data_IF_481928245313
#
_entry.id   IF_481928245313
#
_cell.length_a   1.000
_cell.length_b   1.000
_cell.length_c   1.000
_cell.angle_alpha   90.00
_cell.angle_beta   90.00
_cell.angle_gamma   90.00
#
_symmetry.space_group_name_H-M   'P 1'
#
loop_
_entity.id
_entity.type
_entity.pdbx_description
1 polymer ?
#
# COMPACT_ATOMS: atom_id res chain seq x y z
N UNK A 1 -25.16 16.40 4.24
CA UNK A 1 -24.48 18.18 3.49
C UNK A 1 -24.19 19.12 4.46
N UNK A 2 -22.80 19.82 4.49
CA UNK A 2 -22.23 20.78 5.26
C UNK A 2 -22.31 22.13 4.72
N UNK A 3 -21.69 23.22 5.82
CA UNK A 3 -22.07 24.91 5.29
C UNK A 3 -20.48 24.44 5.18
N UNK A 4 -19.29 23.73 4.73
CA UNK A 4 -18.06 24.13 4.57
C UNK A 4 -17.56 23.60 3.18
N UNK A 5 -16.92 24.10 2.35
CA UNK A 5 -16.12 23.62 1.24
C UNK A 5 -16.19 21.93 0.75
N UNK A 6 -16.84 21.71 -0.06
CA UNK A 6 -16.38 20.21 -0.84
C UNK A 6 -15.58 19.47 -0.49
N UNK A 7 -15.35 18.73 0.10
CA UNK A 7 -14.12 17.86 0.37
C UNK A 7 -13.94 16.66 -0.23
N UNK A 8 -12.75 16.71 -0.70
CA UNK A 8 -12.17 15.55 -1.57
C UNK A 8 -11.47 14.77 -1.18
N UNK A 9 -10.84 13.40 -1.31
CA UNK A 9 -10.66 12.50 -1.12
C UNK A 9 -9.40 12.71 -0.41
N UNK A 10 -8.95 12.06 0.98
CA UNK A 10 -7.87 12.30 1.54
C UNK A 10 -7.83 10.57 2.20
N UNK A 11 -6.36 10.03 1.32
CA UNK A 11 -5.66 8.97 1.95
C UNK A 11 -6.31 7.81 2.70
N UNK A 12 -7.03 6.97 2.65
CA UNK A 12 -8.07 5.36 2.70
C UNK A 12 -9.26 6.11 2.95
N UNK A 13 -9.76 6.96 1.86
CA UNK A 13 -11.01 7.65 1.82
C UNK A 13 -11.55 6.26 2.04
N UNK A 14 -12.79 6.55 3.57
CA UNK A 14 -13.88 5.27 3.58
C UNK A 14 -13.27 4.03 4.59
N UNK A 15 -12.29 3.95 4.20
CA UNK A 15 -11.94 2.88 4.88
C UNK A 15 -11.02 3.27 6.18
N UNK A 16 -11.09 4.35 6.52
CA UNK A 16 -10.86 4.77 7.87
C UNK A 16 -11.71 4.62 8.63
N UNK A 17 -13.39 5.34 8.20
CA UNK A 17 -14.14 5.57 9.04
C UNK A 17 -14.50 4.25 9.20
N UNK A 18 -14.73 3.18 7.89
CA UNK A 18 -15.01 1.98 8.24
C UNK A 18 -15.01 1.11 9.10
N UNK A 19 -13.16 1.60 9.05
CA UNK A 19 -12.73 0.66 10.52
C UNK A 19 -13.15 1.25 11.81
N UNK A 20 -13.42 2.63 12.12
CA UNK A 20 -13.49 3.16 13.09
C UNK A 20 -14.91 2.97 13.68
N UNK A 21 -16.22 2.38 12.63
CA UNK A 21 -17.32 1.74 12.86
C UNK A 21 -17.43 0.23 13.09
N UNK A 22 -17.05 -0.10 12.58
CA UNK A 22 -17.22 -1.86 12.17
C UNK A 22 -15.98 -2.56 13.79
N UNK A 23 -15.29 -1.63 14.08
CA UNK A 23 -14.04 -1.90 14.73
C UNK A 23 -15.03 -2.44 16.45
N UNK A 24 -15.27 -1.23 16.89
CA UNK A 24 -16.86 -1.69 18.13
C UNK A 24 -17.87 -2.66 17.96
N UNK A 25 -18.18 -2.93 16.62
CA UNK A 25 -19.10 -4.06 16.18
C UNK A 25 -18.64 -5.60 16.50
N UNK A 26 -17.28 -5.69 15.79
CA UNK A 26 -16.65 -6.73 15.34
C UNK A 26 -16.21 -7.08 17.55
N UNK A 27 -15.44 -6.07 17.90
CA UNK A 27 -15.59 -6.36 19.72
C UNK A 27 -16.84 -6.62 20.33
N UNK A 28 -17.85 -5.95 20.09
CA UNK A 28 -19.22 -6.72 20.56
C UNK A 28 -19.69 -7.87 20.18
N UNK A 29 -19.46 -8.48 18.51
CA UNK A 29 -19.96 -9.67 18.48
C UNK A 29 -19.06 -10.90 19.35
N UNK A 30 -17.62 -10.80 19.19
CA UNK A 30 -16.78 -11.31 20.16
C UNK A 30 -16.90 -11.25 21.31
N UNK A 31 -17.94 -10.26 22.57
CA UNK A 31 -18.26 -10.51 23.53
C UNK A 31 -19.24 -11.21 23.65
N UNK A 32 -20.16 -10.92 22.87
CA UNK A 32 -21.27 -11.93 22.50
C UNK A 32 -21.15 -13.84 22.42
N UNK A 33 -20.05 -13.67 22.02
CA UNK A 33 -19.65 -15.63 21.44
C UNK A 33 -19.01 -16.13 22.93
N UNK A 34 -18.45 -14.81 23.39
CA UNK A 34 -17.63 -15.63 24.47
C UNK A 34 -16.21 -15.83 24.16
N UNK A 35 -15.74 -14.72 22.79
CA UNK A 35 -14.48 -15.23 22.22
C UNK A 35 -13.61 -14.35 22.78
N UNK A 36 -12.39 -14.26 22.46
CA UNK A 36 -11.29 -13.28 22.53
C UNK A 36 -11.10 -12.55 21.10
N UNK A 37 -11.30 -11.05 21.20
CA UNK A 37 -11.66 -9.95 20.76
C UNK A 37 -10.43 -10.11 19.14
N UNK A 38 -9.12 -10.88 19.47
CA UNK A 38 -8.16 -10.88 18.73
C UNK A 38 -8.05 -12.32 17.88
N UNK A 39 -8.96 -13.22 18.89
CA UNK A 39 -9.00 -14.42 17.88
C UNK A 39 -9.95 -14.69 17.21
N UNK A 40 -11.41 -13.50 17.23
CA UNK A 40 -12.26 -12.93 16.03
C UNK A 40 -11.88 -12.83 15.19
N UNK A 41 -11.10 -11.67 15.22
CA UNK A 41 -10.83 -10.83 14.37
C UNK A 41 -9.55 -11.98 13.24
N UNK A 42 -8.81 -12.40 13.84
CA UNK A 42 -8.23 -13.54 12.91
C UNK A 42 -8.82 -14.74 12.30
N UNK A 43 -9.48 -14.80 13.30
CA UNK A 43 -10.85 -15.71 12.37
C UNK A 43 -11.36 -15.28 11.01
N UNK A 44 -11.49 -14.07 11.08
CA UNK A 44 -12.56 -13.34 9.96
C UNK A 44 -11.20 -12.39 9.14
N UNK A 45 -10.02 -12.42 9.60
CA UNK A 45 -9.49 -11.88 8.92
C UNK A 45 -8.72 -12.18 7.40
N UNK A 46 -9.06 -11.57 6.41
CA UNK A 46 -8.60 -11.94 4.97
C UNK A 46 -7.44 -12.55 4.54
N UNK A 47 -7.98 -13.32 3.63
CA UNK A 47 -6.06 -13.60 3.27
C UNK A 47 -5.86 -14.06 1.73
N UNK A 48 -4.74 -14.14 0.69
CA UNK A 48 -4.39 -14.63 -0.61
C UNK A 48 -6.14 -15.59 -0.98
N UNK A 49 -6.23 -16.45 -0.23
CA UNK A 49 -7.59 -17.21 -0.88
C UNK A 49 -8.84 -16.48 -0.67
N UNK A 50 -8.66 -15.55 0.34
CA UNK A 50 -10.28 -15.08 0.30
C UNK A 50 -10.14 -13.84 -0.90
N UNK A 51 -11.74 -14.28 -1.69
CA UNK A 51 -12.52 -13.18 -2.19
C UNK A 51 -13.16 -12.31 -1.22
N UNK A 52 -12.97 -10.87 -1.62
CA UNK A 52 -13.58 -9.68 -0.89
C UNK A 52 -14.39 -9.02 -1.37
N UNK A 53 -14.57 -8.91 -2.51
CA UNK A 53 -15.03 -8.43 -3.73
C UNK A 53 -15.84 -9.24 -3.74
N UNK A 54 -17.89 -8.44 -4.09
CA UNK A 54 -18.57 -8.73 -4.88
C UNK A 54 -18.39 -10.24 -6.06
N UNK A 55 -17.29 -9.83 -6.85
CA UNK A 55 -16.95 -11.06 -7.90
C UNK A 55 -15.99 -12.01 -7.15
N UNK A 56 -15.77 -11.83 -6.16
CA UNK A 56 -14.67 -12.83 -5.46
C UNK A 56 -13.61 -12.90 -5.90
N UNK A 57 -12.84 -11.68 -6.61
CA UNK A 57 -11.78 -10.98 -6.86
C UNK A 57 -10.70 -11.95 -5.72
N UNK A 58 -9.61 -12.04 -6.39
CA UNK A 58 -8.29 -12.73 -5.14
C UNK A 58 -8.04 -11.62 -4.32
N UNK A 59 -7.38 -11.30 -3.28
CA UNK A 59 -6.76 -10.57 -2.58
C UNK A 59 -5.42 -11.48 -2.56
N UNK A 60 -3.97 -10.23 -3.58
CA UNK A 60 -3.09 -10.78 -3.76
C UNK A 60 -2.10 -9.72 -2.14
N UNK A 61 -1.52 -10.62 -1.68
CA UNK A 61 -0.07 -10.42 -0.92
C UNK A 61 -1.46 -9.57 0.53
N UNK A 62 -2.31 -10.43 0.49
CA UNK A 62 -2.87 -10.67 2.08
C UNK A 62 -2.65 -11.31 3.49
N UNK A 63 -1.66 -10.31 4.07
CA UNK A 63 -0.96 -11.05 5.08
C UNK A 63 -1.21 -10.85 6.13
N UNK A 64 -2.57 -10.52 6.20
CA UNK A 64 -3.54 -10.20 7.81
C UNK A 64 -3.30 -10.98 8.61
N UNK A 65 -3.51 -12.19 8.84
CA UNK A 65 -3.66 -13.56 9.56
C UNK A 65 -1.73 -13.14 10.55
N UNK A 66 -0.64 -13.16 9.74
CA UNK A 66 0.91 -12.87 10.39
C UNK A 66 0.50 -11.41 10.87
N UNK A 67 0.07 -10.47 10.41
CA UNK A 67 0.28 -8.96 11.15
C UNK A 67 -0.04 -8.64 12.39
N UNK A 68 -1.70 -9.58 12.53
CA UNK A 68 -2.17 -9.90 13.80
C UNK A 68 -1.33 -10.93 14.96
N UNK A 69 -0.94 -11.71 14.63
CA UNK A 69 0.14 -12.38 15.24
C UNK A 69 1.37 -11.96 15.53
N UNK A 70 1.97 -11.11 14.80
CA UNK A 70 2.93 -10.35 15.71
C UNK A 70 2.56 -9.11 16.32
N UNK A 71 1.39 -8.66 16.16
CA UNK A 71 0.73 -7.62 16.61
C UNK A 71 0.56 -8.00 18.04
N UNK A 72 0.15 -9.30 18.03
CA UNK A 72 -0.06 -9.62 19.60
C UNK A 72 1.28 -10.35 20.19
N UNK A 73 1.93 -10.95 19.70
CA UNK A 73 3.38 -10.92 20.51
C UNK A 73 3.74 -9.53 20.92
N UNK A 74 4.18 -8.61 19.84
CA UNK A 74 5.16 -7.35 20.06
C UNK A 74 4.08 -6.53 20.88
N UNK A 75 2.84 -6.87 21.29
CA UNK A 75 1.69 -5.68 22.10
C UNK A 75 1.95 -6.56 23.77
N UNK A 76 2.21 -8.12 23.89
CA UNK A 76 2.15 -8.91 24.87
C UNK A 76 0.24 -8.97 24.94
N UNK A 77 -0.47 -8.97 24.16
CA UNK A 77 -1.92 -9.11 24.46
C UNK A 77 -2.44 -9.85 25.51
N UNK A 78 -2.05 -10.61 25.57
CA UNK A 78 -2.80 -11.60 26.76
C UNK A 78 -2.54 -11.28 28.35
N UNK A 79 -1.23 -11.19 28.57
CA UNK A 79 -0.83 -10.16 29.46
C UNK A 79 -1.72 -8.97 29.74
N UNK A 80 -1.54 -7.99 28.75
CA UNK A 80 -2.39 -6.64 29.24
C UNK A 80 -3.44 -6.74 29.17
N UNK A 81 -4.48 -7.74 28.13
CA UNK A 81 -5.76 -8.06 28.25
C UNK A 81 -6.47 -8.59 29.25
N UNK A 82 -5.53 -9.36 30.12
CA UNK A 82 -5.98 -9.44 31.09
C UNK A 82 -5.79 -8.62 32.93
N UNK A 83 -5.33 -7.60 32.66
CA UNK A 83 -5.09 -6.79 33.23
C UNK A 83 -6.18 -6.24 33.89
N UNK A 84 -6.34 -5.73 35.35
CA UNK A 84 -7.48 -5.18 36.07
C UNK A 84 -7.45 -4.03 34.84
N UNK A 85 -8.67 -3.46 34.64
CA UNK A 85 -9.23 -2.32 34.21
C UNK A 85 -9.15 -1.13 34.67
N UNK A 86 -9.53 -1.28 36.11
CA UNK A 86 -9.39 0.02 36.88
C UNK A 86 -7.81 -0.07 37.73
N UNK A 87 -6.92 0.98 37.43
CA UNK A 87 -5.68 1.53 38.05
C UNK A 87 -5.60 3.07 38.52
N UNK A 88 -6.27 3.04 39.86
CA UNK A 88 -6.74 3.66 40.35
C UNK A 88 -7.76 4.47 40.41
N UNK A 89 -7.70 6.30 40.06
CA UNK A 89 -9.11 6.77 39.69
C UNK A 89 -8.98 6.53 38.18
N UNK A 90 -8.24 5.57 37.16
CA UNK A 90 -8.25 5.98 35.70
C UNK A 90 -9.20 4.02 35.30
N UNK A 91 -9.93 4.51 34.47
CA UNK A 91 -9.87 3.19 33.73
C UNK A 91 -9.43 3.09 32.10
N UNK A 92 -8.42 1.55 32.28
CA UNK A 92 -7.70 1.48 31.28
C UNK A 92 -8.21 0.05 30.46
N UNK A 93 -7.86 0.36 29.01
CA UNK A 93 -8.46 -0.50 28.45
C UNK A 93 -7.50 -1.22 27.24
N UNK A 94 -7.34 -2.18 26.90
CA UNK A 94 -6.93 -2.16 25.30
C UNK A 94 -7.63 -2.58 24.35
N UNK A 95 -7.36 -2.56 22.70
CA UNK A 95 -8.04 -2.56 21.76
C UNK A 95 -7.38 -3.32 21.11
N UNK A 96 -7.63 -3.37 19.73
CA UNK A 96 -7.03 -4.13 18.39
C UNK A 96 -8.37 -3.65 17.43
N UNK A 97 -7.40 -2.47 16.25
CA UNK A 97 -8.00 -2.35 15.52
C UNK A 97 -7.59 -2.79 14.32
N UNK A 98 -8.33 -3.00 13.06
CA UNK A 98 -7.91 -3.72 11.43
C UNK A 98 -8.56 -2.58 10.90
N UNK A 99 -7.74 -2.41 9.34
CA UNK A 99 -8.30 -2.19 8.59
C UNK A 99 -7.48 -2.62 6.95
N UNK A 100 -8.31 -2.48 5.92
CA UNK A 100 -7.83 -3.07 5.02
C UNK A 100 -8.22 -2.16 3.30
N UNK A 101 -6.96 -1.81 2.78
CA UNK A 101 -6.94 -0.77 1.91
C UNK A 101 -6.97 -1.88 0.00
N UNK A 102 -7.48 -1.95 -0.36
CA UNK A 102 -7.06 -2.26 -1.92
C UNK A 102 -5.74 -1.54 -2.71
N UNK A 103 -4.72 -2.23 -3.59
CA UNK A 103 -4.05 -1.36 -4.26
C UNK A 103 -4.36 -1.51 -5.85
N UNK A 104 -3.73 -0.81 -6.73
CA UNK A 104 -3.60 -0.58 -8.22
C UNK A 104 -5.00 -0.43 -9.23
N UNK A 105 -4.83 -0.62 -9.86
CA UNK A 105 -6.01 -0.80 -11.08
C UNK A 105 -5.76 0.21 -12.18
N UNK A 106 -5.21 1.29 -11.69
CA UNK A 106 -5.08 2.18 -13.27
C UNK A 106 -3.64 2.13 -13.87
N UNK A 107 -3.78 2.35 -15.34
CA UNK A 107 -2.60 2.37 -16.34
C UNK A 107 -1.27 3.55 -16.13
N UNK A 108 0.00 2.90 -15.89
CA UNK A 108 0.75 4.00 -15.92
C UNK A 108 1.82 3.27 -17.79
N UNK A 109 2.61 4.51 -17.91
CA UNK A 109 3.35 4.17 -18.88
C UNK A 109 4.65 4.15 -18.38
N UNK A 110 5.72 3.61 -19.07
CA UNK A 110 7.45 3.56 -18.31
C UNK A 110 8.22 4.29 -19.43
N UNK A 111 9.06 4.78 -19.44
CA UNK A 111 10.11 5.03 -20.07
C UNK A 111 11.44 5.44 -19.90
N UNK A 112 12.14 4.29 -20.12
CA UNK A 112 14.11 4.46 -19.67
C UNK A 112 14.61 4.67 -21.25
N UNK A 113 15.44 5.34 -20.94
CA UNK A 113 16.76 6.06 -22.08
C UNK A 113 17.76 5.57 -21.42
N UNK A 114 18.76 4.90 -22.16
CA UNK A 114 20.23 4.19 -22.07
C UNK A 114 21.16 5.23 -23.04
N UNK A 115 21.95 6.13 -22.17
CA UNK A 115 22.91 6.89 -23.18
C UNK A 115 24.03 6.37 -23.24
N UNK A 116 24.68 6.35 -24.37
CA UNK A 116 26.22 5.93 -24.76
C UNK A 116 26.97 6.30 -24.22
N UNK A 117 26.75 6.83 -22.96
CA UNK A 117 27.90 7.03 -21.75
C UNK A 117 27.66 6.09 -20.62
N UNK A 118 26.65 5.47 -20.75
CA UNK A 118 25.89 4.46 -19.67
C UNK A 118 25.04 5.35 -18.47
N UNK A 119 24.74 6.29 -18.61
CA UNK A 119 24.18 7.31 -18.20
C UNK A 119 22.38 6.54 -18.66
N UNK A 120 21.23 6.78 -17.30
CA UNK A 120 19.92 6.31 -17.49
C UNK A 120 19.10 7.25 -17.12
N UNK A 121 18.42 7.24 -18.17
CA UNK A 121 17.01 8.78 -18.04
C UNK A 121 16.00 7.45 -17.68
N UNK A 122 14.86 7.35 -16.11
CA UNK A 122 14.41 7.26 -16.08
C UNK A 122 13.43 8.35 -15.79
N UNK A 123 12.45 8.46 -16.72
CA UNK A 123 10.90 9.45 -17.05
C UNK A 123 9.93 8.73 -16.46
N UNK A 124 9.55 9.97 -15.27
CA UNK A 124 8.06 9.36 -14.49
C UNK A 124 6.75 10.64 -14.74
N UNK A 125 6.03 10.41 -15.19
CA UNK A 125 5.12 11.36 -14.87
C UNK A 125 4.40 11.49 -13.36
N UNK A 126 4.72 10.56 -12.71
CA UNK A 126 3.98 10.65 -11.23
C UNK A 126 4.83 11.72 -10.45
N UNK A 127 4.44 12.57 -9.63
CA UNK A 127 5.17 13.54 -8.46
C UNK A 127 4.96 12.92 -7.42
N UNK A 128 5.40 13.82 -6.45
CA UNK A 128 5.41 13.51 -5.17
C UNK A 128 4.45 13.94 -4.35
N UNK A 129 3.41 13.31 -4.17
CA UNK A 129 2.57 13.29 -2.51
C UNK A 129 2.75 13.12 -1.07
N UNK A 130 4.31 13.12 -1.12
CA UNK A 130 4.70 13.53 0.27
C UNK A 130 5.08 11.66 0.43
N UNK A 131 5.57 10.81 -0.32
CA UNK A 131 5.54 9.06 -0.06
C UNK A 131 6.70 9.08 -1.14
N UNK A 132 7.39 9.78 -2.08
CA UNK A 132 8.57 9.99 -2.70
C UNK A 132 8.47 8.63 -3.46
N UNK A 133 7.35 7.72 -3.60
CA UNK A 133 6.98 6.73 -4.84
C UNK A 133 7.76 7.19 -6.36
N UNK A 134 7.78 7.85 -6.65
CA UNK A 134 8.74 8.27 -7.50
C UNK A 134 10.14 7.49 -7.93
N UNK A 135 10.78 7.91 -6.76
CA UNK A 135 12.03 7.63 -6.38
C UNK A 135 12.07 6.09 -6.29
N UNK A 136 11.38 5.22 -5.30
CA UNK A 136 10.95 3.79 -4.96
C UNK A 136 11.06 3.16 -5.97
N UNK A 137 9.62 3.43 -6.77
CA UNK A 137 9.07 3.08 -8.15
C UNK A 137 10.18 2.66 -9.42
N UNK A 138 11.07 4.12 -9.43
CA UNK A 138 12.42 3.61 -10.81
C UNK A 138 13.38 2.88 -10.65
N UNK A 139 13.62 2.63 -8.89
CA UNK A 139 14.83 1.88 -8.36
C UNK A 139 14.78 0.22 -9.24
N UNK A 140 13.01 0.01 -9.51
CA UNK A 140 13.14 -1.37 -10.53
C UNK A 140 13.86 -1.16 -11.65
N UNK A 141 14.52 -0.39 -12.72
CA UNK A 141 14.84 -0.25 -13.17
C UNK A 141 16.73 -0.55 -13.40
N UNK A 142 16.99 0.00 -12.58
CA UNK A 142 18.42 -0.22 -12.08
C UNK A 142 18.60 -1.56 -11.55
N UNK A 143 17.43 -2.60 -10.83
CA UNK A 143 17.78 -4.10 -10.55
C UNK A 143 17.21 -5.01 -11.70
N UNK A 144 16.73 -4.12 -12.67
CA UNK A 144 16.72 -4.64 -14.44
C UNK A 144 18.01 -4.72 -15.38
N UNK A 145 18.25 -3.62 -15.39
CA UNK A 145 19.31 -3.59 -15.63
C UNK A 145 20.86 -3.80 -15.39
N UNK A 146 20.85 -4.23 -13.75
CA UNK A 146 21.86 -5.05 -13.31
C UNK A 146 23.15 -3.46 -12.97
N UNK A 147 22.65 -2.52 -13.02
CA UNK A 147 23.68 -1.22 -12.84
C UNK A 147 23.39 -0.39 -11.31
N UNK A 148 24.60 0.26 -11.21
CA UNK A 148 24.40 1.12 -9.82
C UNK A 148 23.41 2.11 -10.19
N UNK A 149 22.86 2.21 -8.75
CA UNK A 149 21.90 3.38 -8.90
C UNK A 149 21.96 4.81 -8.78
N UNK A 150 23.77 5.35 -8.75
CA UNK A 150 24.02 6.77 -9.93
C UNK A 150 24.77 6.65 -10.99
N UNK A 151 24.48 5.49 -11.62
CA UNK A 151 24.25 6.45 -12.83
C UNK A 151 22.72 6.09 -13.21
N UNK A 152 21.61 6.17 -12.87
CA UNK A 152 20.22 6.36 -12.65
C UNK A 152 20.13 8.08 -12.36
N UNK A 153 19.15 8.82 -13.47
CA UNK A 153 18.95 10.05 -13.06
C UNK A 153 17.06 9.78 -13.46
N UNK A 154 16.12 10.17 -12.13
CA UNK A 154 15.05 10.61 -12.36
C UNK A 154 14.86 11.94 -13.26
N UNK A 155 13.84 11.76 -14.13
CA UNK A 155 12.97 12.81 -15.10
C UNK A 155 11.85 13.11 -14.99
N UNK A 156 11.33 14.04 -13.89
CA UNK A 156 10.12 14.06 -13.17
C UNK A 156 9.76 15.62 -13.39
N UNK A 157 8.52 15.74 -13.08
CA UNK A 157 7.91 17.05 -13.35
C UNK A 157 7.98 17.95 -14.64
N UNK A 158 8.55 17.73 -15.58
CA UNK A 158 9.49 18.00 -16.79
C UNK A 158 8.44 17.93 -17.93
N UNK A 159 7.39 18.44 -18.31
CA UNK A 159 6.57 18.19 -19.53
C UNK A 159 7.30 18.41 -20.63
N UNK A 160 8.74 19.29 -20.93
CA UNK A 160 9.26 19.48 -21.71
C UNK A 160 9.81 18.45 -22.24
N UNK A 161 10.41 17.19 -21.42
CA UNK A 161 11.29 16.22 -21.32
C UNK A 161 10.56 14.57 -21.69
N UNK A 162 9.79 14.49 -22.43
CA UNK A 162 9.05 13.37 -22.96
C UNK A 162 8.50 12.76 -21.69
N UNK A 163 7.70 13.14 -20.50
CA UNK A 163 6.59 12.60 -19.95
C UNK A 163 6.38 11.56 -20.40
N UNK A 164 6.27 9.70 -19.82
CA UNK A 164 5.60 9.12 -20.20
C UNK A 164 3.61 9.41 -19.11
N UNK A 165 3.06 8.86 -20.26
CA UNK A 165 1.37 9.06 -18.87
C UNK A 165 1.16 8.30 -17.77
N UNK A 166 0.60 9.25 -16.86
CA UNK A 166 0.34 8.69 -16.02
C UNK A 166 -1.08 8.60 -15.21
N UNK A 167 -1.22 8.09 -14.81
CA UNK A 167 -3.03 8.20 -14.26
C UNK A 167 -2.84 9.00 -13.12
N UNK A 168 -3.74 9.17 -12.27
CA UNK A 168 -4.07 9.97 -10.91
C UNK A 168 -3.53 9.16 -10.23
N UNK A 169 -2.41 9.40 -9.00
CA UNK A 169 -2.31 8.90 -8.14
C UNK A 169 -3.19 8.50 -6.77
N UNK A 170 -4.01 8.04 -6.85
CA UNK A 170 -5.66 7.38 -6.22
C UNK A 170 -5.14 6.09 -5.98
N UNK A 171 -6.28 5.84 -4.93
CA UNK A 171 -6.28 4.11 -4.73
C UNK A 171 -5.23 3.14 -4.54
N UNK A 172 -4.33 3.70 -4.04
CA UNK A 172 -3.04 3.33 -3.96
C UNK A 172 -2.07 2.98 -4.73
N UNK A 173 -2.52 2.81 -6.01
CA UNK A 173 -1.75 2.38 -6.99
C UNK A 173 -0.24 2.96 -7.71
N UNK A 174 0.18 3.48 -7.04
CA UNK A 174 0.91 3.78 -7.71
C UNK A 174 2.55 3.37 -7.42
N UNK A 175 2.85 2.80 -6.44
CA UNK A 175 3.74 1.79 -6.24
C UNK A 175 3.20 0.58 -7.09
N UNK A 176 2.27 -0.47 -6.84
CA UNK A 176 1.84 -1.56 -7.92
C UNK A 176 2.11 -0.79 -9.22
N UNK A 177 1.26 -0.43 -10.14
CA UNK A 177 1.22 -0.12 -10.93
C UNK A 177 2.55 0.65 -12.11
N UNK A 178 3.18 1.54 -11.12
CA UNK A 178 4.45 2.05 -11.64
C UNK A 178 5.39 1.62 -11.44
N UNK A 179 5.92 0.57 -10.74
CA UNK A 179 6.86 -0.19 -10.71
C UNK A 179 6.80 -1.54 -11.91
N UNK A 180 5.46 -1.88 -12.45
CA UNK A 180 5.36 -2.94 -13.37
C UNK A 180 5.75 -1.72 -14.45
N UNK A 181 5.37 -0.61 -14.75
CA UNK A 181 5.52 0.23 -16.05
C UNK A 181 7.01 0.39 -16.27
N UNK A 182 7.71 0.62 -15.11
CA UNK A 182 8.81 0.90 -15.42
C UNK A 182 10.07 -0.62 -15.37
N UNK A 183 9.46 -1.57 -15.07
CA UNK A 183 9.85 -3.11 -15.34
C UNK A 183 9.77 -3.14 -16.58
N UNK A 184 8.50 -3.36 -17.19
CA UNK A 184 8.53 -3.51 -18.46
C UNK A 184 9.59 -2.70 -19.78
N UNK A 185 9.07 -0.97 -19.41
CA UNK A 185 9.86 -0.41 -20.30
C UNK A 185 11.29 -0.52 -20.06
N UNK A 186 12.13 -1.06 -18.47
CA UNK A 186 13.81 -1.51 -18.58
C UNK A 186 13.92 -3.10 -19.42
N UNK A 187 12.85 -3.16 -19.60
CA UNK A 187 13.32 -4.84 -19.60
C UNK A 187 13.01 -4.96 -21.57
N UNK A 188 12.17 -3.94 -21.91
CA UNK A 188 12.24 -3.54 -23.26
C UNK A 188 13.71 -2.99 -23.93
N UNK A 189 14.28 -2.20 -22.64
CA UNK A 189 15.61 -1.58 -23.27
C UNK A 189 16.44 -2.16 -23.06
N UNK A 190 16.54 -2.92 -22.12
CA UNK A 190 17.88 -4.09 -21.76
C UNK A 190 17.37 -5.03 -23.37
N UNK A 191 16.40 -5.40 -23.85
CA UNK A 191 16.12 -6.44 -25.24
C UNK A 191 17.02 -5.75 -26.05
N UNK A 192 15.99 -5.01 -26.34
CA UNK A 192 16.93 -3.48 -27.38
C UNK A 192 18.31 -3.34 -27.66
N UNK A 193 19.09 -3.12 -26.32
CA UNK A 193 20.52 -3.14 -26.09
C UNK A 193 21.12 -4.34 -26.00
N UNK A 194 20.60 -5.14 -26.52
CA UNK A 194 21.18 -6.79 -26.47
C UNK A 194 21.43 -7.15 -28.22
N UNK A 195 20.31 -6.37 -29.04
CA UNK A 195 19.96 -6.08 -30.03
C UNK A 195 20.97 -5.73 -30.96
N UNK A 196 22.35 -4.78 -30.50
CA UNK A 196 22.97 -3.89 -30.98
C UNK A 196 24.10 -4.62 -30.89
#
# INVERSE_FOLDING_TARGET
FTNTTPRGAQRGPGQNEMAAVLAPIMDKAANQLGMDRVAFRRLNAANSDSGIYADQSPVTSAFMTQAIDKGVEMFDWQAKASQPRRRGNKLVGVGVGQGYHGAGGYGYDGLVRIHPSGKIDIHSGVGNLGTYSYAATSRTVAEVLQCSWDSCEIVHARTDKHLPHSSVQGGSNTIFTHSRSNYVAAMDALNKLKEI
#
